data_IF_636852071595
#
_entry.id   IF_636852071595
#
_cell.length_a   1.000
_cell.length_b   1.000
_cell.length_c   1.000
_cell.angle_alpha   90.00
_cell.angle_beta   90.00
_cell.angle_gamma   90.00
#
_symmetry.space_group_name_H-M   'P 1'
#
loop_
_entity.id
_entity.type
_entity.pdbx_description
1 polymer ?
#
# COMPACT_ATOMS: atom_id res chain seq x y z
N UNK A 1 -14.55 92.38 -25.91
CA UNK A 1 -13.95 90.97 -25.50
C UNK A 1 -15.11 90.34 -25.60
N UNK A 2 -16.21 90.34 -26.21
CA UNK A 2 -16.32 88.85 -26.98
C UNK A 2 -16.73 87.73 -26.01
N UNK A 3 -17.84 87.61 -25.65
CA UNK A 3 -18.55 86.14 -26.03
C UNK A 3 -18.24 84.93 -25.14
N UNK A 4 -18.91 84.19 -24.33
CA UNK A 4 -18.86 83.32 -24.09
C UNK A 4 -19.68 82.42 -25.10
N UNK A 5 -19.50 81.36 -25.86
CA UNK A 5 -20.89 79.97 -25.16
C UNK A 5 -20.23 78.91 -25.68
N UNK A 6 -20.92 77.93 -25.15
CA UNK A 6 -21.78 76.64 -25.37
C UNK A 6 -21.54 75.40 -26.23
N UNK A 7 -21.80 74.59 -25.02
CA UNK A 7 -22.17 73.18 -25.58
C UNK A 7 -23.42 72.86 -25.07
N UNK A 8 -24.42 72.80 -25.56
CA UNK A 8 -25.09 71.96 -26.40
C UNK A 8 -25.30 70.83 -25.92
N UNK A 9 -26.62 69.79 -25.93
CA UNK A 9 -27.66 69.97 -26.70
C UNK A 9 -28.31 68.55 -26.17
N UNK A 10 -29.64 68.68 -25.84
CA UNK A 10 -30.80 67.79 -25.42
C UNK A 10 -30.56 66.73 -26.55
N UNK A 11 -30.78 65.93 -26.89
CA UNK A 11 -31.91 64.40 -27.94
C UNK A 11 -31.93 63.40 -27.97
N UNK A 12 -33.17 63.04 -27.97
CA UNK A 12 -33.45 61.82 -28.36
C UNK A 12 -33.91 60.63 -27.40
N UNK A 13 -35.19 60.36 -26.85
CA UNK A 13 -36.16 58.92 -27.24
C UNK A 13 -35.81 57.73 -27.77
N UNK A 14 -36.42 57.04 -27.24
CA UNK A 14 -36.90 55.87 -27.46
C UNK A 14 -37.42 54.60 -26.74
N UNK A 15 -38.40 54.54 -27.31
CA UNK A 15 -39.44 53.37 -26.32
C UNK A 15 -38.73 52.39 -26.03
N UNK A 16 -38.93 51.03 -25.52
CA UNK A 16 -39.88 49.90 -25.42
C UNK A 16 -38.85 48.76 -26.09
N UNK A 17 -38.33 47.91 -25.04
CA UNK A 17 -38.74 46.49 -25.63
C UNK A 17 -37.47 45.58 -24.35
N UNK A 18 -38.71 44.54 -23.60
CA UNK A 18 -38.12 43.03 -23.03
C UNK A 18 -36.70 42.96 -22.70
N UNK A 19 -36.75 42.54 -21.37
CA UNK A 19 -36.00 41.60 -21.13
C UNK A 19 -36.12 40.88 -19.39
N UNK A 20 -36.88 39.42 -19.63
CA UNK A 20 -37.02 38.56 -18.77
C UNK A 20 -36.29 38.87 -17.37
N UNK A 21 -37.87 38.10 -16.56
CA UNK A 21 -37.09 37.86 -14.94
C UNK A 21 -36.34 37.05 -14.71
N UNK A 22 -34.85 37.54 -14.31
CA UNK A 22 -33.92 36.40 -13.88
C UNK A 22 -34.72 35.92 -12.39
N UNK A 23 -34.72 34.52 -11.90
CA UNK A 23 -35.35 34.19 -10.63
C UNK A 23 -34.05 33.84 -9.95
N UNK A 24 -34.65 33.78 -8.59
CA UNK A 24 -33.90 32.88 -7.72
C UNK A 24 -33.23 33.30 -6.46
N UNK A 25 -33.42 34.52 -6.05
CA UNK A 25 -32.86 34.96 -4.37
C UNK A 25 -33.78 35.40 -3.30
N UNK A 26 -35.52 35.12 -3.65
CA UNK A 26 -36.20 35.72 -2.52
C UNK A 26 -36.84 34.54 -2.08
N UNK A 27 -36.37 33.07 -2.38
CA UNK A 27 -37.53 31.75 -1.76
C UNK A 27 -37.02 31.44 -0.28
N UNK A 28 -35.07 31.64 0.27
CA UNK A 28 -35.48 31.25 1.56
C UNK A 28 -35.82 31.95 2.73
N UNK A 29 -36.85 32.77 2.87
CA UNK A 29 -37.46 33.12 4.09
C UNK A 29 -38.77 32.36 4.20
N UNK A 30 -39.33 31.41 3.78
CA UNK A 30 -40.52 30.52 3.40
C UNK A 30 -40.44 29.14 3.44
N UNK A 31 -39.55 28.19 3.53
CA UNK A 31 -39.21 26.93 3.70
C UNK A 31 -39.30 26.45 5.05
N UNK A 32 -40.32 25.68 5.11
CA UNK A 32 -41.02 24.61 6.05
C UNK A 32 -39.36 24.25 7.14
N UNK A 33 -40.12 24.04 8.33
CA UNK A 33 -39.10 23.64 9.35
C UNK A 33 -38.41 22.55 8.92
N UNK A 34 -39.22 21.62 8.26
CA UNK A 34 -38.87 20.31 7.35
C UNK A 34 -38.33 20.58 6.28
N UNK A 35 -37.84 21.36 5.49
CA UNK A 35 -36.93 21.62 4.63
C UNK A 35 -35.65 21.93 4.68
N UNK A 36 -35.51 22.83 6.27
CA UNK A 36 -34.26 23.09 7.16
C UNK A 36 -33.55 21.88 6.94
N UNK A 37 -34.23 21.09 7.93
CA UNK A 37 -33.94 19.65 8.23
C UNK A 37 -33.26 18.97 7.10
N UNK A 38 -34.31 19.12 6.07
CA UNK A 38 -33.53 18.10 5.32
C UNK A 38 -32.49 18.55 4.78
N UNK A 39 -32.04 20.18 4.43
CA UNK A 39 -30.87 20.64 3.79
C UNK A 39 -29.70 20.33 4.91
N UNK A 40 -29.89 20.46 6.64
CA UNK A 40 -28.84 19.91 7.11
C UNK A 40 -28.74 18.57 7.35
N UNK A 41 -29.37 17.62 7.45
CA UNK A 41 -28.67 16.41 7.19
C UNK A 41 -28.12 16.04 5.69
N UNK A 42 -28.48 16.83 4.50
CA UNK A 42 -27.61 16.93 3.46
C UNK A 42 -26.27 17.32 3.44
N UNK A 43 -26.07 18.36 4.37
CA UNK A 43 -24.86 19.17 4.48
C UNK A 43 -23.83 18.18 5.27
N UNK A 44 -24.65 17.51 6.51
CA UNK A 44 -24.05 16.27 7.56
C UNK A 44 -23.72 15.23 6.31
N UNK A 45 -24.71 14.42 5.77
CA UNK A 45 -24.06 13.51 4.61
C UNK A 45 -22.92 13.68 3.90
N UNK A 46 -22.70 14.96 3.21
CA UNK A 46 -21.73 15.66 2.21
C UNK A 46 -20.63 16.02 3.09
N UNK A 47 -20.29 16.66 4.75
CA UNK A 47 -19.44 16.16 5.26
C UNK A 47 -18.88 15.03 5.70
N UNK A 48 -19.75 14.19 6.63
CA UNK A 48 -19.73 12.57 6.10
C UNK A 48 -18.58 11.99 4.93
N UNK A 49 -19.19 12.39 4.14
CA UNK A 49 -19.00 11.55 2.86
C UNK A 49 -17.09 12.58 2.31
N UNK A 50 -17.07 13.79 2.44
CA UNK A 50 -15.57 14.28 2.15
C UNK A 50 -14.26 13.99 3.54
N UNK A 51 -14.94 13.51 4.84
CA UNK A 51 -14.17 13.40 5.45
C UNK A 51 -13.56 11.84 5.47
N UNK A 52 -14.75 10.82 4.97
CA UNK A 52 -14.64 9.61 4.44
C UNK A 52 -13.35 9.66 3.56
N UNK A 53 -13.48 10.17 2.46
CA UNK A 53 -13.00 10.16 1.25
C UNK A 53 -11.44 10.71 1.68
N UNK A 54 -11.25 12.23 2.51
CA UNK A 54 -10.08 12.45 2.62
C UNK A 54 -9.48 11.49 3.47
N UNK A 55 -10.26 10.56 4.50
CA UNK A 55 -9.26 9.90 5.16
C UNK A 55 -8.82 8.39 4.31
N UNK A 56 -9.63 8.31 3.16
CA UNK A 56 -9.18 7.46 2.60
C UNK A 56 -8.14 7.66 1.58
N UNK A 57 -7.82 9.36 1.50
CA UNK A 57 -7.11 9.38 0.26
C UNK A 57 -5.60 9.77 1.28
N UNK A 58 -5.62 10.04 2.56
CA UNK A 58 -4.42 10.28 3.69
C UNK A 58 -4.10 8.39 3.85
N UNK A 59 -5.35 7.42 3.78
CA UNK A 59 -4.48 6.01 4.10
C UNK A 59 -3.99 5.36 2.76
N UNK A 60 -3.97 6.11 1.31
CA UNK A 60 -3.21 5.16 0.67
C UNK A 60 -1.67 5.77 0.45
N UNK A 61 -1.27 7.23 1.77
CA UNK A 61 0.04 7.20 1.72
C UNK A 61 1.14 6.08 2.70
N UNK A 62 0.30 5.22 3.16
CA UNK A 62 0.75 4.20 4.16
C UNK A 62 0.46 2.94 3.29
N UNK A 63 -0.15 2.43 1.98
CA UNK A 63 -0.15 1.62 1.50
C UNK A 63 1.22 1.13 0.33
N UNK A 64 1.46 2.11 0.02
CA UNK A 64 2.23 2.73 -0.58
C UNK A 64 3.99 1.84 -0.67
N UNK A 65 4.09 1.49 0.60
CA UNK A 65 5.48 1.35 1.07
C UNK A 65 5.33 0.03 0.65
N UNK A 66 4.32 -0.81 1.41
CA UNK A 66 3.86 -2.39 1.27
C UNK A 66 4.23 -2.89 -0.05
N UNK A 67 3.49 -1.98 -1.04
CA UNK A 67 3.69 -2.26 -2.28
C UNK A 67 4.71 -2.26 -2.92
N UNK A 68 6.04 -1.46 -2.80
CA UNK A 68 7.22 -1.50 -2.96
C UNK A 68 8.29 -2.67 -2.51
N UNK A 69 7.51 -2.57 -1.04
CA UNK A 69 8.48 -3.60 -0.56
C UNK A 69 8.11 -5.43 -1.03
N UNK A 70 6.73 -5.15 -1.10
CA UNK A 70 6.43 -6.39 -1.86
C UNK A 70 7.02 -6.93 -3.46
N UNK A 71 7.36 -6.07 -3.95
CA UNK A 71 7.87 -6.07 -5.25
C UNK A 71 9.69 -6.67 -5.30
N UNK A 72 10.08 -5.36 -3.95
CA UNK A 72 11.60 -5.84 -3.68
C UNK A 72 12.10 -7.10 -3.60
N UNK A 73 11.46 -7.46 -2.71
CA UNK A 73 11.33 -8.95 -2.32
C UNK A 73 10.99 -10.11 -3.03
N UNK A 74 11.30 -11.30 -2.98
CA UNK A 74 10.21 -12.42 -3.31
C UNK A 74 9.68 -13.39 -2.11
N UNK A 75 8.56 -12.77 -2.26
CA UNK A 75 7.09 -13.46 -1.16
C UNK A 75 7.08 -14.64 -1.52
N UNK A 76 7.28 -15.58 -2.68
CA UNK A 76 7.41 -16.91 -2.91
C UNK A 76 7.19 -18.19 -1.66
N UNK A 77 6.54 -18.71 -1.70
CA UNK A 77 6.64 -19.64 -0.34
C UNK A 77 7.81 -20.67 -0.47
N UNK A 78 8.66 -20.67 -1.52
CA UNK A 78 10.19 -21.32 -1.99
C UNK A 78 11.07 -20.13 -1.52
N UNK A 79 10.63 -18.91 -1.24
CA UNK A 79 11.72 -17.74 -1.19
C UNK A 79 11.58 -17.80 0.35
N UNK A 80 10.63 -17.63 0.39
CA UNK A 80 10.54 -17.72 2.36
C UNK A 80 10.66 -18.99 2.74
N UNK A 81 11.27 -19.93 2.47
CA UNK A 81 11.20 -20.94 3.06
C UNK A 81 13.32 -21.34 2.70
N UNK A 82 13.74 -20.68 2.25
CA UNK A 82 14.69 -20.18 1.23
C UNK A 82 15.61 -19.71 2.60
N UNK A 83 14.62 -18.06 2.77
CA UNK A 83 15.48 -17.49 3.76
C UNK A 83 15.60 -17.77 4.91
N UNK A 84 14.39 -18.31 5.28
CA UNK A 84 14.22 -18.85 6.99
C UNK A 84 15.37 -20.03 6.79
N UNK A 85 15.66 -20.69 6.16
CA UNK A 85 16.68 -21.72 6.01
C UNK A 85 18.39 -21.33 5.89
N UNK A 86 18.54 -20.39 5.82
CA UNK A 86 19.60 -19.37 5.48
C UNK A 86 19.93 -18.36 6.76
N UNK A 87 18.48 -17.98 7.39
CA UNK A 87 18.77 -17.19 8.96
C UNK A 87 18.76 -18.21 9.80
N UNK A 88 18.35 -19.52 9.85
CA UNK A 88 18.62 -20.29 11.02
C UNK A 88 20.09 -20.79 10.70
N UNK A 89 21.05 -20.66 9.80
CA UNK A 89 22.15 -21.50 9.07
C UNK A 89 23.62 -20.40 10.13
N UNK A 90 22.75 -18.92 10.22
CA UNK A 90 23.76 -17.78 10.13
C UNK A 90 23.81 -17.71 11.69
N UNK A 91 24.76 -16.78 12.44
CA UNK A 91 25.52 -16.69 13.86
C UNK A 91 25.66 -15.17 13.38
N UNK A 92 24.46 -14.62 13.77
CA UNK A 92 24.22 -12.94 13.67
C UNK A 92 25.54 -12.26 14.86
N UNK A 93 25.77 -12.67 16.09
CA UNK A 93 26.55 -12.39 16.88
C UNK A 93 28.17 -12.35 16.46
N UNK A 94 28.39 -12.70 15.07
CA UNK A 94 29.96 -13.02 14.53
C UNK A 94 30.07 -11.67 13.75
N UNK A 95 31.47 -10.98 13.40
CA UNK A 95 30.97 -10.06 12.62
C UNK A 95 31.56 -10.82 11.29
N UNK A 96 30.79 -10.82 10.04
CA UNK A 96 31.30 -11.16 8.97
C UNK A 96 32.43 -11.03 8.67
N UNK A 97 33.14 -9.57 8.64
CA UNK A 97 34.53 -9.36 8.28
C UNK A 97 35.68 -9.84 8.92
N UNK A 98 35.20 -11.00 9.87
CA UNK A 98 36.54 -11.48 10.77
C UNK A 98 36.02 -12.52 11.10
N UNK A 99 35.04 -13.17 11.08
CA UNK A 99 35.28 -14.85 10.52
C UNK A 99 33.77 -15.28 9.55
N UNK A 100 33.77 -14.90 8.72
CA UNK A 100 32.43 -14.95 7.44
C UNK A 100 32.49 -16.55 8.06
N UNK A 101 33.06 -17.55 7.63
CA UNK A 101 32.63 -18.92 8.21
C UNK A 101 31.68 -19.28 9.15
N UNK A 102 32.00 -18.42 10.28
CA UNK A 102 31.07 -19.17 11.64
C UNK A 102 29.95 -17.88 11.55
N UNK A 103 29.96 -16.71 10.94
CA UNK A 103 28.91 -16.07 10.62
C UNK A 103 27.90 -16.77 9.92
N UNK A 104 28.89 -17.32 8.91
CA UNK A 104 27.40 -17.84 7.73
C UNK A 104 26.85 -19.40 8.34
N UNK A 105 27.65 -19.95 8.90
CA UNK A 105 27.34 -21.45 9.22
C UNK A 105 26.73 -21.36 10.69
N UNK A 106 28.11 -20.82 11.50
CA UNK A 106 28.00 -21.17 13.08
C UNK A 106 26.11 -21.56 13.68
N UNK A 107 25.29 -20.86 13.38
CA UNK A 107 24.07 -21.23 13.49
C UNK A 107 23.67 -22.64 12.72
N UNK A 108 24.35 -23.09 11.92
CA UNK A 108 24.02 -24.40 11.70
C UNK A 108 24.76 -25.61 12.04
N UNK A 109 25.95 -24.84 12.70
CA UNK A 109 26.99 -26.00 13.12
C UNK A 109 26.68 -26.12 14.69
N UNK A 110 25.79 -25.47 15.48
CA UNK A 110 25.33 -25.72 16.64
C UNK A 110 24.32 -25.96 16.78
N UNK A 111 22.99 -26.42 15.87
CA UNK A 111 22.09 -27.27 15.25
C UNK A 111 22.20 -28.01 15.19
N UNK A 112 23.60 -28.95 14.38
CA UNK A 112 23.61 -30.19 13.83
C UNK A 112 25.29 -30.25 14.36
N UNK A 113 25.78 -31.52 15.30
CA UNK A 113 26.52 -32.05 15.70
C UNK A 113 26.64 -33.01 15.12
N UNK A 114 28.01 -33.66 15.25
CA UNK A 114 28.46 -34.88 14.16
C UNK A 114 27.72 -35.69 14.96
N UNK A 115 27.00 -36.82 14.20
CA UNK A 115 26.39 -38.11 14.50
C UNK A 115 27.28 -39.10 14.85
N UNK A 116 26.79 -40.02 15.94
CA UNK A 116 28.21 -41.01 15.82
C UNK A 116 27.97 -41.66 14.66
N UNK A 117 29.16 -42.59 14.54
CA UNK A 117 29.50 -43.17 13.50
C UNK A 117 30.41 -42.16 12.01
N UNK A 118 30.17 -40.88 11.70
CA UNK A 118 30.29 -40.04 11.04
C UNK A 118 31.74 -39.21 11.52
N UNK A 119 32.78 -38.86 10.28
CA UNK A 119 33.87 -38.21 11.10
C UNK A 119 33.51 -36.89 10.37
N UNK A 120 32.25 -36.67 9.94
CA UNK A 120 32.05 -34.90 9.30
C UNK A 120 30.84 -35.00 8.86
N UNK A 121 30.47 -33.72 9.31
CA UNK A 121 29.25 -33.19 8.88
C UNK A 121 28.72 -32.32 8.49
N UNK A 122 28.06 -32.04 7.13
CA UNK A 122 27.55 -31.13 6.58
C UNK A 122 26.18 -31.42 5.47
N UNK A 123 26.50 -30.23 4.69
CA UNK A 123 25.43 -30.59 3.36
C UNK A 123 25.50 -31.35 2.57
N UNK A 124 26.60 -31.74 2.15
CA UNK A 124 27.19 -33.02 1.13
C UNK A 124 26.44 -34.13 1.61
N UNK A 125 26.52 -34.77 3.37
CA UNK A 125 26.49 -35.94 4.22
C UNK A 125 24.79 -35.90 4.13
N UNK A 126 24.19 -34.93 4.43
CA UNK A 126 22.99 -34.90 4.33
C UNK A 126 21.86 -34.75 3.05
N UNK A 127 22.48 -34.76 2.17
CA UNK A 127 22.22 -34.47 0.59
C UNK A 127 22.67 -36.10 0.30
N UNK A 128 23.18 -36.59 0.67
CA UNK A 128 23.62 -37.92 0.53
C UNK A 128 23.19 -38.96 0.83
N UNK A 129 22.58 -38.44 2.30
CA UNK A 129 21.75 -39.22 3.40
C UNK A 129 20.03 -39.30 2.56
N UNK A 130 19.58 -38.19 1.89
CA UNK A 130 18.47 -37.82 1.61
C UNK A 130 18.50 -38.64 0.22
N UNK A 131 19.21 -38.74 -0.80
CA UNK A 131 19.28 -39.98 -2.11
C UNK A 131 19.13 -40.86 -1.91
N UNK A 132 19.78 -41.79 -0.51
CA UNK A 132 19.79 -42.61 -0.18
C UNK A 132 18.27 -43.19 0.16
N UNK A 133 17.87 -42.24 1.22
CA UNK A 133 16.02 -42.21 1.52
C UNK A 133 15.45 -42.72 0.41
N UNK A 134 15.83 -41.88 -0.51
CA UNK A 134 14.98 -41.79 -1.63
C UNK A 134 15.01 -43.56 -2.53
N UNK A 135 16.77 -43.64 -2.74
CA UNK A 135 16.53 -45.04 -3.35
C UNK A 135 16.20 -45.75 -2.66
N UNK A 136 16.56 -46.02 -1.34
CA UNK A 136 15.33 -47.07 -0.32
C UNK A 136 14.15 -47.26 -0.97
N UNK A 137 13.58 -46.15 -0.69
CA UNK A 137 12.06 -46.23 -0.64
C UNK A 137 11.80 -46.75 -1.66
N UNK A 138 12.46 -46.24 -2.90
CA UNK A 138 11.38 -46.83 -4.48
C UNK A 138 12.34 -48.07 -4.70
N UNK A 139 13.26 -48.62 -3.97
CA UNK A 139 13.53 -50.28 -4.29
C UNK A 139 12.50 -51.38 -3.18
N UNK A 140 12.03 -50.17 -2.12
CA UNK A 140 11.31 -51.38 -1.12
C UNK A 140 9.95 -51.25 -1.71
N UNK A 141 9.44 -50.54 -2.72
CA UNK A 141 8.22 -50.21 -3.57
C UNK A 141 8.11 -51.17 -4.30
N UNK A 142 9.14 -51.53 -5.38
CA UNK A 142 9.67 -52.32 -6.10
C UNK A 142 9.59 -53.81 -5.76
N UNK A 143 10.24 -53.83 -4.40
CA UNK A 143 10.00 -55.56 -3.96
C UNK A 143 9.51 -55.57 -2.89
N UNK A 144 8.43 -55.36 -2.32
CA UNK A 144 7.47 -55.76 -1.16
C UNK A 144 7.92 -56.92 -0.67
N UNK A 145 8.47 -57.04 0.23
CA UNK A 145 8.33 -58.29 1.18
C UNK A 145 6.91 -58.35 1.95
#
# INVERSE_FOLDING_TARGET
MKETPKVSEYSHLKETSDAKPSAGLSSWRHRTTQEKCLLLVSVLLVLVIVVLAIVLAFKDSEIQDLKLENEKYCMTPECVKIASTILTAMDTQIDPCEDFYQFACGGWMKNNPIPPGHSRWGTFELMWQKNMLVMKNAIGELFPL
#
